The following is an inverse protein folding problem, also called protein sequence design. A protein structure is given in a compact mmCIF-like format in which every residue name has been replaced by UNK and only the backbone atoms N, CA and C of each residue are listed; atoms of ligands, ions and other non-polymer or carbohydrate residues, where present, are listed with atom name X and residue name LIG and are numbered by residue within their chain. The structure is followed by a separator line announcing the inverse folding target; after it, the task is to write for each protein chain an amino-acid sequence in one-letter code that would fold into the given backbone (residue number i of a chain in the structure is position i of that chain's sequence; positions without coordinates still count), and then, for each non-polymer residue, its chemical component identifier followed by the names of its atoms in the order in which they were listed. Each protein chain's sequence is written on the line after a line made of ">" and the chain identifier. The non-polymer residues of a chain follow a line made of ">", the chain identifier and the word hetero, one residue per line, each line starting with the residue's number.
data_IF_125883072574
#
_entry.id   IF_125883072574
#
_cell.length_a   1.000
_cell.length_b   1.000
_cell.length_c   1.000
_cell.angle_alpha   90.00
_cell.angle_beta   90.00
_cell.angle_gamma   90.00
#
_symmetry.space_group_name_H-M   'P 1'
#
loop_
_entity.id
_entity.type
_entity.pdbx_description
1 polymer ?
#
# COMPACT_ATOMS: atom_id res chain seq x y z
N UNK A 1 31.85 -1.69 -24.65
CA UNK A 1 31.90 -0.31 -25.15
C UNK A 1 31.33 -0.04 -26.72
N UNK A 2 30.35 0.14 -25.87
CA UNK A 2 29.12 0.74 -27.03
C UNK A 2 29.43 2.54 -26.90
N UNK A 3 29.42 3.69 -27.60
CA UNK A 3 29.41 5.09 -27.70
C UNK A 3 28.37 5.73 -26.83
N UNK A 4 27.50 4.39 -26.78
CA UNK A 4 25.91 5.60 -26.49
C UNK A 4 25.57 5.47 -25.04
N UNK A 5 26.17 5.04 -23.91
CA UNK A 5 26.35 5.06 -22.53
C UNK A 5 26.66 6.69 -22.10
N UNK A 6 27.85 6.68 -22.52
CA UNK A 6 28.34 8.26 -22.01
C UNK A 6 27.96 9.31 -22.39
N UNK A 7 27.35 9.60 -23.52
CA UNK A 7 26.48 10.52 -24.13
C UNK A 7 24.68 10.76 -23.87
N UNK A 8 24.62 9.43 -23.89
CA UNK A 8 23.08 10.12 -23.56
C UNK A 8 22.60 9.22 -22.03
N UNK A 9 23.06 8.74 -21.55
CA UNK A 9 22.83 8.59 -20.20
C UNK A 9 23.27 8.56 -18.38
N UNK A 10 24.87 9.26 -19.29
CA UNK A 10 25.66 9.62 -18.23
C UNK A 10 26.37 8.63 -17.13
N UNK A 11 26.45 7.42 -17.73
CA UNK A 11 26.77 6.28 -17.57
C UNK A 11 28.33 6.30 -17.93
N UNK A 12 29.07 5.01 -16.69
CA UNK A 12 30.42 5.44 -17.62
C UNK A 12 30.72 3.64 -18.49
N UNK A 13 30.89 3.54 -19.55
CA UNK A 13 31.41 2.91 -20.58
C UNK A 13 32.28 1.63 -19.91
N UNK A 14 32.88 1.44 -19.06
CA UNK A 14 33.94 0.81 -18.34
C UNK A 14 33.21 0.81 -17.26
N UNK A 15 32.23 0.50 -16.89
CA UNK A 15 31.58 0.45 -15.48
C UNK A 15 30.47 -0.23 -16.14
N UNK A 16 29.96 -1.49 -15.36
CA UNK A 16 28.89 -1.63 -16.11
C UNK A 16 27.22 -1.60 -15.25
N UNK A 17 27.75 -1.15 -13.75
CA UNK A 17 26.58 -1.25 -13.03
C UNK A 17 27.28 0.49 -11.97
N UNK A 18 26.77 1.71 -12.57
CA UNK A 18 27.58 3.33 -12.09
C UNK A 18 27.27 3.23 -11.01
N UNK A 19 26.24 3.08 -10.21
CA UNK A 19 25.28 3.54 -9.31
C UNK A 19 25.98 2.13 -7.82
N UNK A 20 26.20 0.90 -8.32
CA UNK A 20 25.96 0.19 -7.59
C UNK A 20 25.42 -0.82 -6.64
N UNK A 21 24.21 -1.00 -7.24
CA UNK A 21 22.85 -1.31 -6.68
C UNK A 21 22.80 -2.90 -7.12
N UNK A 22 23.36 -3.45 -8.35
CA UNK A 22 23.82 -4.87 -8.59
C UNK A 22 22.54 -4.83 -10.07
N UNK A 23 22.12 -3.84 -9.91
CA UNK A 23 21.27 -3.61 -11.67
C UNK A 23 22.38 -3.14 -12.40
N UNK A 24 22.50 -3.94 -13.93
CA UNK A 24 23.16 -3.28 -15.21
C UNK A 24 22.75 -1.89 -15.69
N UNK A 25 23.55 -1.06 -15.92
CA UNK A 25 23.13 0.27 -16.52
C UNK A 25 22.45 -0.02 -17.91
N UNK A 26 22.78 -1.04 -18.53
CA UNK A 26 22.22 -1.69 -20.26
C UNK A 26 20.51 -1.69 -19.61
N UNK A 27 20.59 -2.65 -18.32
CA UNK A 27 19.48 -3.05 -17.69
C UNK A 27 18.03 -2.06 -17.23
N UNK A 28 18.56 -1.29 -16.74
CA UNK A 28 18.11 -0.08 -15.82
C UNK A 28 17.67 0.45 -17.32
N UNK A 29 18.44 1.12 -18.20
CA UNK A 29 17.66 2.05 -19.45
C UNK A 29 16.70 0.93 -20.03
N UNK A 30 16.95 -0.09 -20.30
CA UNK A 30 16.87 -0.98 -21.65
C UNK A 30 15.49 -1.79 -21.10
N UNK A 31 15.13 -2.17 -19.63
CA UNK A 31 14.41 -3.00 -19.27
C UNK A 31 13.65 -2.84 -18.31
N UNK A 32 13.90 -1.97 -17.70
CA UNK A 32 13.23 -1.60 -16.25
C UNK A 32 12.68 -0.35 -16.47
N UNK A 33 13.66 0.85 -16.71
CA UNK A 33 13.11 2.29 -16.83
C UNK A 33 13.37 3.07 -15.90
N UNK A 34 14.22 2.19 -15.27
CA UNK A 34 15.41 3.01 -13.64
C UNK A 34 16.36 4.21 -14.07
N UNK A 35 16.91 4.80 -13.28
CA UNK A 35 17.87 5.86 -13.10
C UNK A 35 19.00 5.21 -12.67
N UNK A 36 19.99 4.58 -14.02
CA UNK A 36 20.90 3.98 -13.81
C UNK A 36 22.20 4.89 -12.89
N UNK A 37 21.87 5.97 -12.40
CA UNK A 37 23.02 6.46 -11.37
C UNK A 37 22.03 6.70 -9.88
N UNK A 38 21.29 6.52 -9.59
CA UNK A 38 20.54 6.56 -8.65
C UNK A 38 19.93 4.86 -8.12
N UNK A 39 20.38 4.32 -6.63
CA UNK A 39 20.25 3.45 -6.49
C UNK A 39 18.54 3.11 -5.94
N UNK A 40 17.72 4.27 -6.44
CA UNK A 40 16.37 4.67 -5.28
C UNK A 40 15.62 5.63 -5.79
N UNK A 41 15.61 5.42 -7.60
CA UNK A 41 15.11 6.28 -8.70
C UNK A 41 14.25 7.09 -8.48
N UNK A 42 13.07 6.55 -7.92
CA UNK A 42 12.07 7.80 -6.89
C UNK A 42 12.43 8.21 -5.26
N UNK A 43 13.13 7.95 -5.03
CA UNK A 43 13.87 8.86 -3.70
C UNK A 43 12.82 8.21 -2.58
N UNK A 44 12.02 6.55 -2.52
CA UNK A 44 11.31 6.08 -1.73
C UNK A 44 11.71 5.51 -0.32
N UNK A 45 12.84 5.11 -0.16
CA UNK A 45 13.89 4.40 0.65
C UNK A 45 14.01 2.98 0.31
N UNK A 46 13.17 2.91 -0.96
CA UNK A 46 14.03 1.31 -1.08
C UNK A 46 14.46 0.76 -2.20
N UNK A 47 15.15 0.06 -2.42
CA UNK A 47 16.63 0.47 -3.75
C UNK A 47 15.74 -0.27 -4.81
N UNK A 48 15.97 0.21 -6.16
CA UNK A 48 15.37 -0.20 -7.67
C UNK A 48 15.64 -2.02 -7.29
N UNK A 49 16.80 -2.81 -7.00
CA UNK A 49 16.69 -3.93 -7.18
C UNK A 49 16.01 -4.56 -6.31
N UNK A 50 15.84 -4.14 -5.10
CA UNK A 50 14.67 -4.60 -4.00
C UNK A 50 13.34 -4.33 -4.28
N UNK A 51 12.85 -3.52 -5.21
CA UNK A 51 11.40 -2.83 -5.52
C UNK A 51 11.23 -4.48 -6.55
N UNK A 52 11.82 -4.90 -7.60
CA UNK A 52 11.91 -5.19 -8.45
C UNK A 52 11.81 -7.33 -8.21
N UNK A 53 12.30 -7.21 -6.45
CA UNK A 53 11.71 -8.48 -6.04
C UNK A 53 10.84 -8.56 -5.59
N UNK A 54 10.08 -7.59 -4.93
CA UNK A 54 8.72 -7.26 -4.49
C UNK A 54 7.96 -7.24 -6.06
N UNK A 55 8.57 -7.12 -6.65
CA UNK A 55 7.59 -6.77 -8.56
C UNK A 55 7.01 -5.52 -8.36
N UNK A 56 7.32 -4.55 -7.16
CA UNK A 56 7.05 -2.97 -7.17
C UNK A 56 7.55 -1.66 -8.94
N UNK A 57 7.37 -1.32 -8.64
CA UNK A 57 7.71 -0.45 -10.36
C UNK A 57 8.93 0.76 -9.47
N UNK A 58 10.35 0.75 -9.84
CA UNK A 58 11.12 1.08 -9.27
C UNK A 58 10.97 3.06 -9.25
N UNK A 59 10.05 3.42 -10.19
CA UNK A 59 9.82 4.95 -10.25
C UNK A 59 8.61 5.37 -9.11
N UNK A 60 8.25 4.26 -8.92
CA UNK A 60 6.80 4.62 -8.08
C UNK A 60 6.50 4.52 -6.88
N UNK A 61 6.81 5.54 -5.58
CA UNK A 61 6.22 5.45 -4.42
C UNK A 61 4.83 4.31 -3.51
N UNK A 62 4.06 4.46 -4.81
CA UNK A 62 3.03 4.07 -4.60
C UNK A 62 2.73 3.06 -5.84
N UNK A 63 3.15 2.04 -6.03
CA UNK A 63 2.93 1.17 -7.11
C UNK A 63 1.64 0.44 -7.36
N UNK A 64 0.91 0.01 -6.92
CA UNK A 64 -0.01 -0.15 -6.94
C UNK A 64 -1.16 0.67 -7.34
N UNK A 65 -0.95 1.80 -6.56
CA UNK A 65 -1.60 3.17 -6.57
C UNK A 65 -2.77 2.85 -5.17
N UNK A 66 -2.90 2.12 -4.47
CA UNK A 66 -3.84 1.84 -3.40
C UNK A 66 -3.90 2.74 -2.63
N UNK A 67 -2.86 4.12 -2.81
CA UNK A 67 -2.53 5.17 -1.28
C UNK A 67 -1.84 4.97 -0.23
N UNK A 68 -1.55 3.64 0.27
CA UNK A 68 0.12 3.50 0.95
C UNK A 68 1.34 3.43 0.06
N UNK A 69 2.25 4.16 0.86
CA UNK A 69 3.94 4.28 0.24
C UNK A 69 4.41 2.55 0.52
N UNK A 70 5.47 2.33 -1.03
CA UNK A 70 5.83 0.86 -0.77
C UNK A 70 6.51 1.01 0.80
N UNK A 71 7.67 1.87 1.23
CA UNK A 71 8.62 1.31 2.47
C UNK A 71 7.41 1.31 3.47
N UNK A 72 6.11 1.88 3.82
CA UNK A 72 5.30 1.73 5.06
C UNK A 72 4.36 0.24 4.68
N UNK A 73 3.79 -0.44 2.91
CA UNK A 73 3.55 -1.65 3.29
C UNK A 73 4.52 -2.08 3.43
N UNK A 74 5.64 -2.54 3.04
CA UNK A 74 6.26 -3.63 4.06
C UNK A 74 6.95 -3.43 4.90
N UNK A 75 7.09 -2.71 5.68
CA UNK A 75 8.02 -2.16 7.25
C UNK A 75 7.00 -2.10 8.33
N UNK A 76 4.98 -1.64 8.24
CA UNK A 76 4.33 -1.15 8.91
C UNK A 76 3.14 -1.88 8.67
N UNK A 77 2.56 -2.62 7.32
CA UNK A 77 1.48 -3.33 7.13
C UNK A 77 1.71 -4.69 7.24
N UNK A 78 2.86 -4.98 6.41
CA UNK A 78 3.25 -6.56 5.72
C UNK A 78 2.68 -6.36 4.57
N UNK A 79 1.82 -5.44 3.55
CA UNK A 79 1.01 -5.77 2.53
C UNK A 79 2.13 -6.25 1.24
N UNK A 80 1.78 -6.47 -0.07
CA UNK A 80 2.22 -6.68 -1.01
C UNK A 80 1.98 -5.25 -1.97
N UNK A 81 3.45 -4.80 -2.08
CA UNK A 81 4.03 -3.27 -2.55
C UNK A 81 3.15 -3.02 -4.05
N UNK A 82 3.22 -4.56 -4.61
CA UNK A 82 2.57 -4.32 -6.16
C UNK A 82 1.27 -4.70 -6.17
N UNK A 83 0.25 -5.29 -5.41
CA UNK A 83 -0.65 -5.47 -5.04
C UNK A 83 -1.56 -4.94 -4.39
N UNK A 84 -2.75 -4.05 -4.75
CA UNK A 84 -3.32 -3.08 -4.22
C UNK A 84 -4.60 -3.44 -3.43
N UNK A 85 -4.85 -5.40 -3.39
CA UNK A 85 -5.44 -5.80 -2.68
C UNK A 85 -4.60 -7.48 -2.17
N UNK A 86 -4.00 -7.58 -1.21
CA UNK A 86 -2.74 -8.04 -0.60
C UNK A 86 -3.17 -9.56 -0.39
N UNK A 87 -4.84 -9.76 0.01
CA UNK A 87 -5.65 -10.76 0.30
C UNK A 87 -6.25 -11.92 -0.71
N UNK A 88 -6.55 -10.55 -1.98
CA UNK A 88 -7.36 -11.15 -3.02
C UNK A 88 -9.17 -10.39 -2.10
N UNK A 89 -9.30 -10.60 -1.00
CA UNK A 89 -11.10 -10.38 -0.46
C UNK A 89 -11.60 -9.31 -1.21
N UNK A 90 -11.35 -8.58 -2.01
CA UNK A 90 -12.02 -7.37 -2.87
C UNK A 90 -11.99 -6.32 -2.16
N UNK A 91 -11.46 -5.82 -1.26
CA UNK A 91 -11.30 -4.26 -0.82
C UNK A 91 -9.40 -4.37 -0.47
N UNK A 92 -9.26 -2.80 -0.98
CA UNK A 92 -7.90 -2.39 -1.23
C UNK A 92 -7.34 -2.85 0.27
N UNK A 93 -5.99 -2.68 0.03
CA UNK A 93 -5.11 -3.05 1.53
C UNK A 93 -5.46 -1.38 2.62
N UNK A 94 -5.20 -0.53 1.80
CA UNK A 94 -5.48 1.42 2.37
C UNK A 94 -6.95 0.79 2.84
N UNK A 95 -8.19 0.54 2.21
CA UNK A 95 -9.39 0.57 2.60
C UNK A 95 -9.60 -0.45 3.94
N UNK A 96 -8.87 -1.34 4.00
CA UNK A 96 -9.16 -2.50 5.36
C UNK A 96 -7.81 -1.69 5.92
N UNK A 97 -6.78 -1.38 6.06
CA UNK A 97 -6.22 -0.62 7.21
C UNK A 97 -7.00 0.61 7.60
N UNK A 98 -7.38 1.59 6.70
CA UNK A 98 -7.68 2.94 7.30
C UNK A 98 -8.99 3.22 7.19
N UNK A 99 -10.20 2.56 6.44
CA UNK A 99 -11.59 2.60 6.93
C UNK A 99 -12.22 1.81 7.45
N UNK A 100 -12.02 0.07 7.09
CA UNK A 100 -12.58 -0.93 7.76
C UNK A 100 -12.26 -1.39 8.75
N UNK A 101 -10.93 -1.24 9.65
CA UNK A 101 -10.23 -1.73 10.59
C UNK A 101 -9.84 -3.56 10.26
N UNK A 102 -10.02 -4.13 9.04
CA UNK A 102 -9.97 -5.28 9.19
C UNK A 102 -8.48 -5.93 8.11
N UNK A 103 -7.98 -6.99 8.09
CA UNK A 103 -6.22 -7.55 7.90
C UNK A 103 -6.00 -7.40 7.16
N UNK A 104 -5.55 -6.95 6.18
CA UNK A 104 -4.93 -6.74 4.87
C UNK A 104 -4.39 -7.81 4.52
N UNK A 105 -4.26 -8.85 5.10
CA UNK A 105 -3.42 -10.51 4.88
C UNK A 105 -4.55 -11.27 5.44
N UNK A 106 -5.60 -11.11 5.79
CA UNK A 106 -6.27 -12.19 6.15
C UNK A 106 -7.70 -12.32 5.18
N UNK A 107 -8.13 -12.54 3.86
CA UNK A 107 -9.58 -12.95 3.10
C UNK A 107 -10.60 -12.77 4.13
N UNK A 108 -10.78 -13.45 5.22
CA UNK A 108 -11.83 -13.31 6.47
C UNK A 108 -11.12 -13.17 7.40
N UNK A 109 -11.68 -11.48 7.90
CA UNK A 109 -11.23 -11.27 9.33
C UNK A 109 -11.74 -11.90 10.33
N UNK A 110 -12.26 -12.19 10.60
CA UNK A 110 -13.13 -12.93 11.66
C UNK A 110 -13.77 -14.35 11.47
N UNK A 111 -13.54 -15.14 10.26
CA UNK A 111 -13.67 -16.32 10.07
C UNK A 111 -15.28 -16.84 9.92
N UNK A 112 -16.42 -16.33 9.56
CA UNK A 112 -17.01 -16.77 9.30
C UNK A 112 -17.84 -17.18 8.29
N UNK A 113 -16.53 -17.25 7.02
CA UNK A 113 -16.61 -17.90 5.91
C UNK A 113 -17.25 -16.61 4.39
N UNK A 114 -17.20 -15.35 5.23
CA UNK A 114 -17.51 -14.17 4.02
C UNK A 114 -16.22 -13.83 3.90
N UNK A 115 -16.11 -12.99 2.34
CA UNK A 115 -14.65 -12.26 2.40
C UNK A 115 -15.20 -11.16 3.43
N UNK A 116 -14.30 -10.43 3.84
CA UNK A 116 -14.87 -8.88 4.86
C UNK A 116 -15.41 -7.76 3.33
N UNK A 117 -14.93 -8.11 2.05
CA UNK A 117 -15.79 -7.08 1.00
C UNK A 117 -16.85 -7.36 0.88
N UNK A 118 -17.45 -8.48 1.16
CA UNK A 118 -18.97 -9.10 0.80
C UNK A 118 -19.67 -9.29 2.58
N UNK A 119 -19.28 -9.08 3.91
CA UNK A 119 -19.43 -9.47 5.16
C UNK A 119 -19.97 -7.91 5.63
N UNK A 120 -21.19 -7.84 6.06
CA UNK A 120 -22.22 -6.60 6.72
C UNK A 120 -21.24 -6.83 7.93
N UNK A 121 -20.28 -7.31 8.70
CA UNK A 121 -19.93 -7.16 9.81
C UNK A 121 -18.37 -7.66 9.96
N UNK A 122 -17.21 -7.41 9.31
CA UNK A 122 -16.20 -8.00 8.66
C UNK A 122 -15.23 -8.60 10.38
N UNK A 123 -15.72 -7.90 11.49
CA UNK A 123 -14.83 -7.66 12.53
C UNK A 123 -15.51 -8.57 13.78
N UNK A 124 -16.79 -8.92 13.49
CA UNK A 124 -17.33 -9.65 14.51
C UNK A 124 -18.04 -11.07 14.09
N UNK A 125 -17.24 -12.20 14.10
CA UNK A 125 -18.04 -13.28 14.13
C UNK A 125 -19.55 -13.48 14.06
N UNK A 126 -20.47 -13.02 13.63
CA UNK A 126 -21.56 -13.54 13.66
C UNK A 126 -22.35 -13.84 13.01
N UNK A 127 -21.69 -14.97 11.87
CA UNK A 127 -21.64 -16.68 11.61
C UNK A 127 -23.38 -16.80 11.20
N UNK A 128 -23.96 -16.07 9.89
CA UNK A 128 -25.23 -16.61 9.76
C UNK A 128 -25.28 -17.80 9.23
N UNK A 129 -25.83 -18.50 10.82
CA UNK A 129 -26.10 -20.11 10.78
C UNK A 129 -27.37 -20.44 10.19
N UNK A 130 -27.06 -20.66 8.41
CA UNK A 130 -28.03 -21.44 8.23
C UNK A 130 -28.40 -22.12 8.55
N UNK A 131 -29.53 -22.27 8.93
CA UNK A 131 -29.82 -23.24 10.06
C UNK A 131 -30.44 -23.70 11.44
N UNK A 132 -30.50 -22.23 11.76
CA UNK A 132 -30.75 -21.86 13.19
C UNK A 132 -30.45 -21.10 14.53
N UNK A 133 -31.11 -20.05 14.85
CA UNK A 133 -31.45 -19.33 15.80
C UNK A 133 -30.35 -19.58 17.13
N UNK A 134 -29.63 -18.53 17.54
CA UNK A 134 -29.60 -17.82 18.45
C UNK A 134 -28.52 -16.14 18.45
N UNK A 135 -29.14 -14.81 18.61
CA UNK A 135 -29.76 -14.30 19.34
C UNK A 135 -28.67 -13.57 20.48
N UNK A 136 -28.37 -12.31 20.25
CA UNK A 136 -27.51 -11.33 21.42
C UNK A 136 -26.37 -12.21 21.70
N UNK A 137 -25.45 -10.87 22.02
CA UNK A 137 -25.48 -9.48 21.50
C UNK A 137 -24.24 -8.91 21.83
N UNK A 138 -23.76 -8.20 21.26
CA UNK A 138 -22.87 -6.62 21.44
C UNK A 138 -23.06 -5.46 21.13
N UNK A 139 -23.05 -4.94 22.35
CA UNK A 139 -23.52 -3.31 22.27
C UNK A 139 -22.29 -2.54 22.09
N UNK A 140 -22.21 -1.06 21.91
CA UNK A 140 -21.64 -0.05 21.73
C UNK A 140 -20.20 0.01 21.32
N UNK A 141 -19.35 0.48 20.22
CA UNK A 141 -19.69 2.36 20.29
C UNK A 141 -19.88 3.07 18.93
N UNK A 142 -20.37 3.35 18.76
CA UNK A 142 -20.81 4.63 17.25
C UNK A 142 -20.53 6.07 18.01
N UNK A 143 -19.14 5.90 18.07
CA UNK A 143 -18.75 7.67 17.77
C UNK A 143 -17.04 7.46 17.47
N UNK A 144 -17.09 8.40 16.22
CA UNK A 144 -17.34 9.52 15.73
C UNK A 144 -17.57 9.71 14.61
N UNK A 145 -19.10 10.50 14.99
CA UNK A 145 -20.04 11.65 13.65
C UNK A 145 -19.60 13.21 14.70
N UNK A 146 -18.63 13.63 13.50
CA UNK A 146 -19.02 14.84 13.32
C UNK A 146 -19.92 16.24 14.37
N UNK A 147 -19.58 16.70 15.45
CA UNK A 147 -20.00 17.39 16.18
C UNK A 147 -19.45 19.24 15.58
N UNK A 148 -19.09 19.89 14.06
CA UNK A 148 -18.90 20.63 14.40
C UNK A 148 -19.75 22.02 15.19
N UNK A 149 -19.10 22.09 15.91
CA UNK A 149 -20.25 23.55 16.88
C UNK A 149 -19.79 24.79 16.13
N UNK A 150 -21.03 25.35 16.07
CA UNK A 150 -21.05 27.14 15.63
C UNK A 150 -20.76 27.42 16.74
N UNK A 151 -20.11 28.28 16.53
CA UNK A 151 -19.18 29.52 17.29
C UNK A 151 -20.37 31.14 17.33
N UNK A 152 -20.92 30.59 18.16
CA UNK A 152 -21.86 32.20 18.60
C UNK A 152 -21.20 33.20 19.26
N UNK A 153 -20.66 33.97 18.12
CA UNK A 153 -20.58 35.36 18.88
C UNK A 153 -21.53 36.04 19.87
N UNK A 154 -21.54 36.26 21.27
CA UNK A 154 -22.29 37.34 22.17
C UNK A 154 -21.67 38.54 21.82
N UNK A 155 -21.92 39.49 21.49
CA UNK A 155 -22.29 40.69 21.79
C UNK A 155 -22.83 41.38 23.06
N UNK A 156 -21.51 42.10 24.11
CA UNK A 156 -22.39 42.56 24.93
C UNK A 156 -22.20 44.19 25.02
N UNK A 157 -22.65 44.91 24.70
CA UNK A 157 -22.71 47.01 24.94
C UNK A 157 -23.91 46.78 25.81
N UNK A 158 -23.91 47.15 26.95
CA UNK A 158 -23.96 48.53 27.19
C UNK A 158 -23.68 48.95 28.73
#
# INVERSE_FOLDING_TARGET
>A
MDAEELFEYGTSPNDEDTDNDSLSDYDEVHLIGSDPLDIDSDDDGIPDNIELEYGSDPNSRDSDGDGIEGPDEIDEYGTDPAAMDTDGDGFSDYEEIFIYGTDALVYDSDGDGSPDSLDPWPLIHDGVVFGGIVGAVSIVIVVIAFVRVPRFRALVGR
#
